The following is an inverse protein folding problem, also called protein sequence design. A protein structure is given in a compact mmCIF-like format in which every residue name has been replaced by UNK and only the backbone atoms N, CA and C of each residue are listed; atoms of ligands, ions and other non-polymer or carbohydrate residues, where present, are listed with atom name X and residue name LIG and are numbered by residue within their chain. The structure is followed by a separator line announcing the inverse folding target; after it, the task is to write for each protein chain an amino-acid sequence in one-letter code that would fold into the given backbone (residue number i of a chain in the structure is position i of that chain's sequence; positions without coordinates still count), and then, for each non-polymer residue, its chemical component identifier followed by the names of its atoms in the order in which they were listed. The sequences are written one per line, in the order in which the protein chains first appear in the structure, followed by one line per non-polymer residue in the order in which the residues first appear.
data_IF_027914488013
#
_entry.id   IF_027914488013
#
_cell.length_a   1.000
_cell.length_b   1.000
_cell.length_c   1.000
_cell.angle_alpha   90.00
_cell.angle_beta   90.00
_cell.angle_gamma   90.00
#
_symmetry.space_group_name_H-M   'P 1'
#
loop_
_entity.id
_entity.type
_entity.pdbx_description
1 polymer ?
#
# COMPACT_ATOMS: atom_id res chain seq x y z
N UNK A 1 14.05 1.55 11.77
CA UNK A 1 15.04 1.31 10.43
C UNK A 1 16.67 2.37 10.71
N UNK A 2 16.66 2.86 11.36
CA UNK A 2 17.81 4.10 11.76
C UNK A 2 18.76 3.08 12.62
N UNK A 3 18.40 2.31 13.21
CA UNK A 3 19.58 1.76 13.84
C UNK A 3 20.23 0.00 12.85
N UNK A 4 19.28 -0.13 12.14
CA UNK A 4 19.68 -1.04 11.37
C UNK A 4 21.32 -1.64 10.89
N UNK A 5 21.89 0.01 10.34
CA UNK A 5 23.14 -0.27 9.86
C UNK A 5 23.90 -0.55 10.62
N UNK A 6 23.80 -0.16 12.11
CA UNK A 6 24.59 -0.21 13.44
C UNK A 6 24.78 -2.12 13.67
N UNK A 7 23.17 -2.34 13.83
CA UNK A 7 23.26 -3.84 13.91
C UNK A 7 24.27 -4.67 12.94
N UNK A 8 24.47 -4.36 11.81
CA UNK A 8 24.89 -4.87 10.95
C UNK A 8 26.23 -5.10 10.59
N UNK A 9 27.00 -3.70 11.04
CA UNK A 9 28.26 -3.59 10.80
C UNK A 9 29.58 -4.22 11.22
N UNK A 10 29.07 -4.87 12.54
CA UNK A 10 30.36 -5.72 13.27
C UNK A 10 29.98 -7.04 12.27
N UNK A 11 29.09 -7.25 11.63
CA UNK A 11 28.95 -9.13 11.09
C UNK A 11 29.55 -8.87 9.31
N UNK A 12 29.07 -7.64 8.60
CA UNK A 12 29.39 -7.11 7.51
C UNK A 12 30.54 -5.96 7.14
N UNK A 13 30.88 -5.13 8.46
CA UNK A 13 31.28 -4.29 7.52
C UNK A 13 30.78 -3.32 6.50
N UNK A 14 31.45 -2.93 5.69
CA UNK A 14 30.94 -1.95 5.09
C UNK A 14 29.61 -2.35 4.07
N UNK A 15 29.62 -3.85 3.60
CA UNK A 15 28.83 -4.13 3.15
C UNK A 15 27.22 -3.90 4.06
N UNK A 16 27.31 -3.51 5.25
CA UNK A 16 26.30 -3.12 6.00
C UNK A 16 25.36 -2.14 5.47
N UNK A 17 26.16 -1.05 4.76
CA UNK A 17 25.26 0.16 4.10
C UNK A 17 24.41 -0.84 3.21
N UNK A 18 24.88 -1.57 2.33
CA UNK A 18 23.98 -1.99 1.16
C UNK A 18 22.92 -2.63 1.35
N UNK A 19 23.64 -3.82 2.14
CA UNK A 19 22.43 -4.60 3.24
C UNK A 19 21.00 -3.67 3.52
N UNK A 20 21.28 -2.53 4.39
CA UNK A 20 20.88 -1.92 5.24
C UNK A 20 19.34 -1.04 4.48
N UNK A 21 20.33 -0.38 3.27
CA UNK A 21 19.53 -0.03 2.30
C UNK A 21 18.07 -0.81 1.26
N UNK A 22 18.91 -1.91 1.33
CA UNK A 22 18.15 -3.01 0.60
C UNK A 22 16.71 -3.20 1.52
N UNK A 23 16.92 -3.82 2.79
CA UNK A 23 16.26 -3.75 3.90
C UNK A 23 14.83 -3.19 4.12
N UNK A 24 15.50 -1.17 3.94
CA UNK A 24 15.10 -0.01 4.32
C UNK A 24 13.93 -0.13 3.08
N UNK A 25 14.55 -0.06 1.89
CA UNK A 25 13.75 -0.23 0.56
C UNK A 25 12.65 -0.73 0.91
N UNK A 26 12.47 -1.94 1.44
CA UNK A 26 11.21 -3.17 1.26
C UNK A 26 10.65 -3.25 2.38
N UNK A 27 11.01 -2.57 3.69
CA UNK A 27 10.28 -2.42 5.11
C UNK A 27 9.31 -1.25 4.50
N UNK A 28 9.79 0.10 4.02
CA UNK A 28 9.01 1.46 4.17
C UNK A 28 8.07 0.88 2.75
N UNK A 29 8.95 0.33 1.44
CA UNK A 29 7.41 0.33 0.73
C UNK A 29 6.30 -0.10 0.94
N UNK A 30 6.49 -1.65 1.98
CA UNK A 30 5.59 -2.65 2.32
C UNK A 30 4.74 -1.10 3.78
N UNK A 31 5.14 -0.47 4.39
CA UNK A 31 4.40 0.49 5.02
C UNK A 31 3.67 1.60 4.18
N UNK A 32 4.12 1.77 3.03
CA UNK A 32 3.24 2.61 2.17
C UNK A 32 2.33 1.88 1.34
N UNK A 33 2.34 0.88 0.91
CA UNK A 33 1.45 -0.07 0.49
C UNK A 33 0.28 -0.03 1.71
N UNK A 34 0.91 -0.43 2.65
CA UNK A 34 -0.31 -1.13 3.69
C UNK A 34 -0.72 0.57 4.20
N UNK A 35 -0.35 1.29 4.01
CA UNK A 35 -1.26 2.79 4.43
C UNK A 35 -2.28 3.04 3.31
N UNK A 36 -1.95 2.90 2.30
CA UNK A 36 -2.49 2.97 0.95
C UNK A 36 -4.16 1.59 1.25
N UNK A 37 -3.64 0.75 2.22
CA UNK A 37 -4.82 -0.59 2.27
C UNK A 37 -5.72 -0.08 3.37
N UNK A 38 -5.13 0.43 4.13
CA UNK A 38 -6.10 1.20 5.50
C UNK A 38 -7.60 2.13 4.99
N UNK A 39 -7.12 3.21 4.02
CA UNK A 39 -8.51 3.47 4.12
C UNK A 39 -8.64 3.28 2.60
N UNK A 40 -9.50 2.62 2.13
CA UNK A 40 -10.06 1.74 0.75
C UNK A 40 -10.84 2.30 0.56
N UNK A 41 -11.50 3.51 1.18
CA UNK A 41 -12.81 4.14 0.56
C UNK A 41 -12.18 5.60 0.63
N UNK A 42 -11.26 6.60 0.75
CA UNK A 42 -10.86 7.36 0.62
C UNK A 42 -10.75 8.02 -0.64
N UNK A 43 -9.99 8.85 -1.50
CA UNK A 43 -10.27 9.58 -2.73
C UNK A 43 -9.01 9.66 -3.34
N UNK A 44 -7.56 8.67 -2.83
CA UNK A 44 -6.53 8.58 -3.88
C UNK A 44 -7.18 7.66 -5.12
N UNK A 45 -5.51 7.96 -5.78
CA UNK A 45 -5.82 7.33 -7.04
C UNK A 45 -6.14 5.53 -7.12
N UNK A 46 -5.28 5.05 -5.85
CA UNK A 46 -5.57 3.78 -5.38
C UNK A 46 -7.11 3.42 -4.80
N UNK A 47 -7.90 4.00 -4.51
CA UNK A 47 -8.94 3.83 -3.65
C UNK A 47 -10.15 3.32 -4.44
N UNK A 48 -10.87 2.57 -3.78
CA UNK A 48 -12.39 1.50 -5.00
C UNK A 48 -12.62 3.05 -4.80
N UNK A 49 -13.08 2.22 -6.44
CA UNK A 49 -14.08 3.49 -7.33
C UNK A 49 -15.36 3.56 -7.03
N UNK A 50 -15.56 3.85 -5.48
CA UNK A 50 -17.63 3.81 -5.16
C UNK A 50 -18.39 4.21 -5.64
N UNK A 51 -17.99 5.54 -6.65
CA UNK A 51 -19.27 6.29 -7.05
C UNK A 51 -19.77 5.26 -8.68
N UNK A 52 -18.79 4.75 -9.13
CA UNK A 52 -18.30 4.37 -10.57
C UNK A 52 -19.65 2.44 -9.64
N UNK A 53 -19.55 1.85 -8.44
CA UNK A 53 -19.98 0.75 -7.73
C UNK A 53 -21.39 0.89 -7.52
N UNK A 54 -21.66 2.50 -6.99
CA UNK A 54 -23.25 2.84 -6.79
C UNK A 54 -24.23 3.10 -7.89
N UNK A 55 -23.19 3.48 -8.86
CA UNK A 55 -23.74 3.60 -10.15
C UNK A 55 -24.07 2.60 -11.23
N UNK A 56 -23.49 1.72 -10.65
CA UNK A 56 -23.97 0.23 -11.29
C UNK A 56 -24.89 -0.36 -10.71
N UNK A 57 -24.90 -0.03 -9.84
CA UNK A 57 -26.09 -0.99 -8.31
C UNK A 57 -27.18 -0.37 -8.94
N UNK A 58 -27.55 0.95 -8.78
CA UNK A 58 -28.49 2.14 -9.19
C UNK A 58 -29.30 1.26 -10.63
N UNK A 59 -28.30 1.49 -11.32
CA UNK A 59 -29.02 1.06 -12.92
C UNK A 59 -29.50 -0.30 -13.00
N UNK A 60 -28.65 -1.73 -12.18
CA UNK A 60 -29.05 -2.79 -11.83
C UNK A 60 -30.72 -2.51 -11.15
N UNK A 61 -30.97 -2.13 -10.66
CA UNK A 61 -31.88 -1.80 -9.62
C UNK A 61 -33.41 -1.79 -10.29
N UNK A 62 -32.61 -0.16 -11.51
CA UNK A 62 -33.89 0.41 -12.51
C UNK A 62 -33.98 -0.58 -13.30
N UNK A 63 -33.56 -1.52 -13.85
CA UNK A 63 -33.73 -2.62 -14.97
C UNK A 63 -34.14 -3.99 -14.51
N UNK A 64 -34.15 -4.25 -12.83
CA UNK A 64 -35.06 -5.38 -12.37
C UNK A 64 -36.36 -4.57 -12.16
N UNK A 65 -36.49 -3.70 -11.66
CA UNK A 65 -38.06 -2.73 -11.71
C UNK A 65 -38.37 -2.36 -12.75
N UNK A 66 -38.09 -2.31 -13.67
CA UNK A 66 -38.82 -1.78 -15.39
C UNK A 66 -38.84 -3.36 -15.63
N UNK A 67 -38.83 -4.55 -15.48
CA UNK A 67 -39.17 -6.08 -16.32
C UNK A 67 -40.87 -5.98 -14.94
#
# INVERSE_FOLDING_TARGET
MVTLPLAFVVQFGYYSIIISVFFFYVLVSIEVLAEEIEDPFGTDDNDLPIDDICRRIERNLDQIIAQ
#
